data_IF_013228817934
#
_entry.id   IF_013228817934
#
_cell.length_a   1.000
_cell.length_b   1.000
_cell.length_c   1.000
_cell.angle_alpha   90.00
_cell.angle_beta   90.00
_cell.angle_gamma   90.00
#
_symmetry.space_group_name_H-M   'P 1'
#
loop_
_entity.id
_entity.type
_entity.pdbx_description
1 polymer ?
#
# COMPACT_ATOMS: atom_id res chain seq x y z
N UNK A 1 0.41 -2.05 24.66
CA UNK A 1 -0.13 -1.98 23.84
C UNK A 1 -1.62 -1.05 23.81
N UNK A 2 -1.22 0.01 23.48
CA UNK A 2 -2.82 0.81 23.71
C UNK A 2 -3.99 0.49 22.35
N UNK A 3 -4.37 0.12 22.55
CA UNK A 3 -5.72 -0.50 21.52
C UNK A 3 -6.19 0.64 20.90
N UNK A 4 -5.50 1.19 19.79
CA UNK A 4 -5.67 2.26 18.67
C UNK A 4 -7.21 2.36 18.15
N UNK A 5 -7.27 0.71 18.20
CA UNK A 5 -8.96 0.17 16.97
C UNK A 5 -10.14 1.56 17.19
N UNK A 6 -10.50 2.16 18.36
CA UNK A 6 -11.88 2.33 18.62
C UNK A 6 -11.62 4.25 18.48
N UNK A 7 -10.35 5.24 18.45
CA UNK A 7 -10.50 6.32 17.92
C UNK A 7 -9.95 6.14 16.50
N UNK A 8 -9.52 5.08 15.83
CA UNK A 8 -9.72 5.20 14.60
C UNK A 8 -10.84 5.30 13.76
N UNK A 9 -11.46 3.66 14.15
CA UNK A 9 -12.85 3.51 13.77
C UNK A 9 -13.91 4.90 14.03
N UNK A 10 -13.76 5.62 15.54
CA UNK A 10 -14.74 6.50 15.38
C UNK A 10 -14.44 7.77 14.54
N UNK A 11 -13.04 8.00 13.94
CA UNK A 11 -12.33 8.88 12.80
C UNK A 11 -13.25 8.41 11.54
N UNK A 12 -13.17 6.99 11.31
CA UNK A 12 -13.42 6.88 9.73
C UNK A 12 -14.78 6.65 9.72
N UNK A 13 -15.57 6.30 11.32
CA UNK A 13 -17.10 5.87 10.87
C UNK A 13 -17.78 7.46 10.35
N UNK A 14 -17.13 8.58 10.52
CA UNK A 14 -17.56 9.46 10.20
C UNK A 14 -17.57 9.84 8.61
N UNK A 15 -16.63 9.44 7.88
CA UNK A 15 -16.01 9.33 6.77
C UNK A 15 -16.81 8.36 5.64
N UNK A 16 -17.29 8.46 4.93
CA UNK A 16 -17.68 7.34 3.36
C UNK A 16 -16.29 6.80 3.17
N UNK A 17 -16.03 5.88 3.85
CA UNK A 17 -14.92 5.25 3.54
C UNK A 17 -15.39 3.89 2.82
N UNK A 18 -15.01 3.62 1.85
CA UNK A 18 -14.96 1.58 1.08
C UNK A 18 -14.86 1.21 2.42
N UNK A 19 -15.15 0.02 2.27
CA UNK A 19 -15.11 -1.65 3.17
C UNK A 19 -13.53 -1.92 2.72
N UNK A 20 -12.44 -1.54 3.63
CA UNK A 20 -10.95 -2.35 4.13
C UNK A 20 -10.71 -3.73 4.23
N UNK A 21 -9.99 -4.54 3.70
CA UNK A 21 -9.29 -6.18 3.48
C UNK A 21 -7.89 -5.70 3.97
N UNK A 22 -7.64 -6.97 4.29
CA UNK A 22 -5.48 -7.36 4.45
C UNK A 22 -5.43 -7.10 2.84
N UNK A 23 -4.08 -6.59 2.58
CA UNK A 23 -3.80 -6.19 1.52
C UNK A 23 -4.01 -7.57 0.87
N UNK A 24 -3.99 -8.14 -0.76
CA UNK A 24 -4.06 -9.33 -1.22
C UNK A 24 -2.57 -9.58 -1.63
N UNK A 25 -2.22 -10.74 -1.27
CA UNK A 25 -1.12 -11.05 -2.16
C UNK A 25 -0.85 -10.96 -3.64
N UNK A 26 -1.73 -10.93 -4.15
CA UNK A 26 -1.60 -10.05 -6.14
C UNK A 26 -1.98 -8.89 -6.10
N UNK A 27 -2.24 -7.67 -4.68
CA UNK A 27 -1.94 -6.81 -5.04
C UNK A 27 -1.16 -5.99 -5.84
N UNK A 28 -1.33 -5.00 -7.23
CA UNK A 28 -0.48 -4.27 -7.44
C UNK A 28 0.56 -3.77 -6.81
N UNK A 29 -0.01 -3.44 -5.47
CA UNK A 29 1.36 -2.69 -4.39
C UNK A 29 2.39 -3.61 -4.16
N UNK A 30 2.20 -5.11 -3.98
CA UNK A 30 2.75 -5.79 -3.54
C UNK A 30 3.85 -6.04 -4.87
N UNK A 31 3.96 -6.02 -6.12
CA UNK A 31 5.08 -5.97 -7.00
C UNK A 31 5.06 -4.61 -8.18
N UNK A 32 4.63 -3.43 -7.35
CA UNK A 32 4.74 -2.28 -7.86
C UNK A 32 6.34 -2.01 -8.71
N UNK A 33 7.29 -2.52 -7.83
CA UNK A 33 8.31 -1.90 -8.46
C UNK A 33 9.64 -3.30 -7.68
N UNK A 34 8.98 -3.40 -6.22
CA UNK A 34 9.31 -4.51 -5.51
C UNK A 34 8.71 -5.72 -5.13
N UNK A 35 9.26 -7.04 -5.28
CA UNK A 35 8.28 -8.15 -5.06
C UNK A 35 8.21 -8.29 -3.35
N UNK A 36 6.72 -7.99 -2.69
CA UNK A 36 7.30 -7.55 -1.14
C UNK A 36 6.09 -8.77 -0.76
N UNK A 37 6.44 -9.39 0.50
CA UNK A 37 5.39 -10.67 0.92
C UNK A 37 5.18 -9.77 1.98
N UNK A 38 5.66 -8.96 2.86
CA UNK A 38 5.36 -8.19 4.19
C UNK A 38 5.41 -6.53 4.01
N UNK A 39 5.01 -5.98 4.86
CA UNK A 39 5.03 -4.22 4.99
C UNK A 39 5.79 -3.68 6.21
N UNK A 40 6.48 -4.62 6.46
CA UNK A 40 7.18 -3.68 8.46
C UNK A 40 7.41 -1.86 7.81
N UNK A 41 7.05 -1.40 9.27
CA UNK A 41 7.28 -0.27 9.31
C UNK A 41 8.46 -0.13 10.51
N UNK A 42 8.47 0.80 11.37
CA UNK A 42 9.08 1.30 12.92
C UNK A 42 8.61 0.07 13.37
N UNK A 43 7.63 -0.79 13.06
CA UNK A 43 7.00 -1.84 13.76
C UNK A 43 6.81 -2.90 12.66
N UNK A 44 6.42 -3.56 13.52
CA UNK A 44 6.52 -4.88 12.61
C UNK A 44 5.18 -6.02 12.89
N UNK A 45 5.03 -6.55 12.30
CA UNK A 45 3.03 -7.48 12.72
C UNK A 45 1.59 -7.05 12.36
N UNK A 46 1.96 -5.57 12.26
CA UNK A 46 0.41 -5.25 12.17
C UNK A 46 0.34 -5.46 10.39
N UNK A 47 -1.14 -5.28 10.22
CA UNK A 47 -2.14 -5.53 9.33
C UNK A 47 -1.46 -4.44 8.00
N UNK A 48 -1.08 -4.28 6.96
CA UNK A 48 -1.62 -3.45 5.83
C UNK A 48 -2.64 -4.17 5.10
N UNK A 49 -3.68 -2.75 5.52
CA UNK A 49 -5.45 -2.53 5.06
C UNK A 49 -5.46 -1.71 3.91
N UNK A 50 -6.06 -2.30 2.91
CA UNK A 50 -5.96 -1.49 1.13
C UNK A 50 -7.84 -1.28 1.08
N UNK A 51 -8.16 -0.40 0.06
CA UNK A 51 -9.66 -0.49 0.02
C UNK A 51 -9.60 -1.74 -0.80
N UNK A 52 -11.12 -2.40 -0.15
CA UNK A 52 -11.42 -3.98 -0.84
C UNK A 52 -11.96 -3.50 -2.22
N UNK A 53 -11.35 -4.67 -3.19
CA UNK A 53 -11.99 -4.74 -4.46
C UNK A 53 -13.32 -5.57 -4.47
N UNK A 54 -14.52 -4.69 -4.82
CA UNK A 54 -15.89 -5.32 -4.93
C UNK A 54 -15.29 -6.05 -6.23
N UNK A 55 -15.41 -7.55 -6.15
CA UNK A 55 -15.73 -8.04 -7.43
C UNK A 55 -17.20 -8.09 -7.46
N UNK A 56 -17.42 -7.54 -8.69
CA UNK A 56 -18.88 -7.42 -9.64
C UNK A 56 -18.66 -8.73 -10.27
N UNK A 57 -19.47 -9.75 -10.00
CA UNK A 57 -20.23 -10.75 -10.59
C UNK A 57 -21.11 -10.29 -11.84
N UNK A 58 -21.42 -8.97 -11.82
CA UNK A 58 -22.81 -8.27 -12.27
C UNK A 58 -21.86 -7.14 -13.22
N UNK A 59 -22.64 -7.30 -14.40
CA UNK A 59 -21.99 -6.78 -15.64
C UNK A 59 -21.99 -5.58 -15.62
N UNK A 60 -22.09 -4.47 -14.61
CA UNK A 60 -23.25 -3.11 -15.08
C UNK A 60 -22.27 -1.86 -14.92
N UNK A 61 -21.90 -1.32 -16.01
CA UNK A 61 -21.41 -0.50 -16.35
C UNK A 61 -21.39 1.03 -15.38
N UNK A 62 -20.82 1.06 -14.40
CA UNK A 62 -20.97 2.42 -13.51
C UNK A 62 -19.71 3.16 -12.96
N UNK A 63 -19.50 4.18 -13.20
CA UNK A 63 -18.79 5.07 -12.41
C UNK A 63 -17.25 4.90 -12.09
N UNK A 64 -16.54 5.91 -12.45
CA UNK A 64 -14.90 5.91 -12.28
C UNK A 64 -14.41 5.12 -11.18
N UNK A 65 -15.03 4.87 -10.32
CA UNK A 65 -14.61 4.78 -8.68
C UNK A 65 -14.42 3.22 -8.86
N UNK A 66 -15.36 2.47 -9.33
CA UNK A 66 -15.73 0.82 -10.04
C UNK A 66 -14.64 0.56 -10.76
N UNK A 67 -14.30 1.48 -11.43
CA UNK A 67 -13.15 1.01 -12.93
C UNK A 67 -11.78 1.19 -12.39
N UNK A 68 -11.57 2.07 -11.05
CA UNK A 68 -10.34 1.79 -10.72
C UNK A 68 -10.36 0.77 -9.41
N UNK A 69 -11.47 0.15 -8.67
CA UNK A 69 -11.21 -0.76 -7.97
C UNK A 69 -11.00 -2.12 -8.52
N UNK A 70 -11.81 -2.20 -10.07
CA UNK A 70 -11.33 -3.60 -10.91
C UNK A 70 -10.19 -3.39 -11.41
N UNK A 71 -9.19 -2.57 -11.50
CA UNK A 71 -7.84 -2.70 -11.64
C UNK A 71 -6.71 -2.89 -10.98
N UNK A 72 -7.23 -3.19 -9.52
CA UNK A 72 -6.57 -3.27 -8.47
C UNK A 72 -5.81 -1.92 -7.66
N UNK A 73 -6.36 -0.80 -8.16
CA UNK A 73 -5.78 0.03 -7.97
C UNK A 73 -6.62 0.57 -6.19
N UNK A 74 -5.85 0.37 -5.31
CA UNK A 74 -6.41 1.31 -3.66
C UNK A 74 -5.66 2.52 -3.81
N UNK A 75 -6.85 3.33 -3.22
CA UNK A 75 -6.98 4.88 -3.21
C UNK A 75 -6.67 5.18 -1.58
N UNK A 76 -6.68 3.77 -0.42
CA UNK A 76 -6.85 3.80 0.56
C UNK A 76 -5.67 2.80 1.03
N UNK A 77 -4.81 3.14 2.23
CA UNK A 77 -3.60 2.97 2.48
C UNK A 77 -3.93 2.76 3.97
N UNK A 78 -4.13 1.58 5.25
CA UNK A 78 -3.87 2.07 6.40
C UNK A 78 -3.02 1.03 6.96
N UNK A 79 -2.47 1.24 8.01
CA UNK A 79 -1.41 0.21 8.84
C UNK A 79 -0.61 1.02 9.95
N UNK A 80 -0.78 0.17 10.82
CA UNK A 80 -0.51 0.27 12.48
C UNK A 80 1.38 0.32 12.57
N UNK A 81 1.79 -0.06 11.59
CA UNK A 81 3.38 -0.30 11.24
C UNK A 81 4.69 0.74 11.12
N UNK A 82 3.71 2.23 11.22
CA UNK A 82 4.35 3.40 11.36
C UNK A 82 5.78 3.48 10.37
N UNK A 83 5.05 3.77 9.20
CA UNK A 83 6.35 3.91 8.08
C UNK A 83 7.04 5.19 7.86
N UNK A 84 6.52 6.05 8.58
CA UNK A 84 6.96 7.60 8.60
C UNK A 84 7.95 7.75 9.73
N UNK A 85 7.80 7.17 10.47
CA UNK A 85 9.27 6.77 11.77
C UNK A 85 10.39 6.15 10.92
N UNK A 86 9.75 4.95 9.87
CA UNK A 86 10.68 4.01 9.53
C UNK A 86 11.82 4.73 8.52
N UNK A 87 11.26 5.65 7.79
CA UNK A 87 11.66 6.11 6.62
C UNK A 87 12.19 7.46 7.31
N UNK A 88 12.21 8.01 8.60
CA UNK A 88 12.77 9.62 9.10
C UNK A 88 14.12 9.75 9.36
N UNK A 89 14.35 10.67 8.74
CA UNK A 89 16.03 10.45 8.88
C UNK A 89 16.63 11.91 9.60
N UNK A 90 17.97 12.50 10.03
CA UNK A 90 18.18 13.45 10.52
C UNK A 90 18.58 14.34 9.09
N UNK A 91 19.47 15.48 9.84
CA UNK A 91 20.09 16.64 8.73
C UNK A 91 21.49 15.52 8.03
N UNK A 92 22.18 14.69 8.81
CA UNK A 92 22.70 13.64 8.37
C UNK A 92 22.43 12.52 8.00
N UNK A 93 21.39 12.46 7.55
CA UNK A 93 20.64 11.09 6.90
C UNK A 93 20.77 10.13 7.72
N UNK A 94 21.32 10.02 8.98
CA UNK A 94 21.08 8.77 10.12
C UNK A 94 19.31 8.74 10.27
N UNK A 95 19.31 7.27 10.60
CA UNK A 95 17.99 7.27 10.57
C UNK A 95 17.32 7.57 12.34
N UNK A 96 16.21 8.59 12.68
CA UNK A 96 15.55 9.10 13.76
C UNK A 96 15.81 7.99 15.03
N UNK A 97 14.50 6.66 14.46
CA UNK A 97 13.55 5.78 15.78
C UNK A 97 14.46 4.89 14.84
N UNK A 98 14.37 3.96 15.97
CA UNK A 98 15.27 2.48 15.76
C UNK A 98 13.52 2.20 14.64
N UNK A 99 14.21 0.97 14.41
CA UNK A 99 13.36 -0.01 14.09
C UNK A 99 12.88 -1.44 14.42
N UNK A 100 11.99 -2.12 14.92
CA UNK A 100 11.95 -2.77 15.65
C UNK A 100 11.25 -4.03 15.43
N UNK A 101 11.32 -5.66 15.50
CA UNK A 101 12.54 -5.89 16.05
C UNK A 101 13.73 -5.69 15.12
N UNK A 102 13.23 -5.91 14.12
CA UNK A 102 14.25 -6.52 12.34
C UNK A 102 15.65 -5.31 12.70
N UNK A 103 15.46 -4.53 12.95
CA UNK A 103 16.77 -3.28 12.73
C UNK A 103 17.01 -2.97 11.18
N UNK A 104 18.05 -2.99 10.70
CA UNK A 104 18.54 -2.16 9.08
C UNK A 104 17.61 -3.19 8.22
N UNK A 105 17.66 -4.14 8.56
CA UNK A 105 16.71 -5.21 7.21
C UNK A 105 15.72 -4.94 7.17
N UNK A 106 14.48 -4.58 8.35
CA UNK A 106 13.35 -4.33 8.69
C UNK A 106 13.11 -2.92 7.53
N UNK A 107 14.45 -1.77 8.35
CA UNK A 107 14.05 -0.56 7.37
C UNK A 107 14.22 -0.57 6.02
N UNK A 108 15.26 -1.46 5.79
CA UNK A 108 15.17 -1.66 3.87
C UNK A 108 13.80 -2.10 3.36
N UNK A 109 13.05 -2.92 4.29
CA UNK A 109 12.03 -3.36 3.39
C UNK A 109 10.82 -2.46 3.57
N UNK A 110 11.01 -0.93 5.06
CA UNK A 110 10.26 -0.15 5.02
C UNK A 110 10.17 0.69 3.86
N UNK A 111 11.69 0.83 3.44
CA UNK A 111 11.83 1.60 2.02
C UNK A 111 11.32 1.20 0.94
N UNK A 112 11.95 -0.06 0.81
CA UNK A 112 11.35 -0.83 -0.28
C UNK A 112 9.57 -0.38 -0.37
N UNK A 113 8.77 -1.04 0.49
CA UNK A 113 7.21 -0.39 0.41
C UNK A 113 7.26 1.09 0.40
N UNK A 114 7.92 1.97 0.49
CA UNK A 114 7.82 3.09 0.36
C UNK A 114 7.85 3.58 -0.86
N UNK A 115 8.83 2.77 -1.78
CA UNK A 115 8.83 3.08 -3.17
C UNK A 115 8.16 1.91 -4.20
N UNK A 116 7.12 1.28 -3.57
CA UNK A 116 5.91 0.47 -4.04
C UNK A 116 5.07 1.41 -4.18
N UNK A 117 4.66 2.12 -2.87
CA UNK A 117 3.85 3.18 -2.51
C UNK A 117 3.59 4.29 -3.34
N UNK A 118 4.57 4.93 -3.67
CA UNK A 118 5.12 5.90 -4.70
C UNK A 118 4.68 5.41 -6.24
N UNK A 119 5.28 4.16 -6.49
CA UNK A 119 4.92 3.78 -7.54
C UNK A 119 3.66 3.43 -7.72
N UNK A 120 2.91 2.80 -7.23
CA UNK A 120 1.36 2.37 -6.78
C UNK A 120 0.66 3.78 -7.17
N UNK A 121 1.22 4.85 -6.84
CA UNK A 121 -0.03 6.26 -6.82
C UNK A 121 0.56 6.92 -7.56
N UNK A 122 1.65 6.81 -8.80
CA UNK A 122 1.81 7.30 -9.90
C UNK A 122 1.49 6.48 -10.73
N UNK A 123 1.29 5.24 -10.82
CA UNK A 123 0.92 4.13 -12.02
C UNK A 123 -0.50 4.34 -11.83
N UNK A 124 -1.09 4.00 -11.08
CA UNK A 124 -2.58 4.10 -10.70
C UNK A 124 -3.54 5.10 -11.44
N UNK A 125 -3.10 6.71 -11.99
CA UNK A 125 -3.31 6.87 -12.76
C UNK A 125 -3.26 6.65 -13.93
N UNK A 126 -2.37 5.90 -14.89
CA UNK A 126 -2.10 5.25 -15.84
C UNK A 126 -2.95 4.07 -15.94
N UNK A 127 -3.69 3.04 -15.43
CA UNK A 127 -4.62 1.96 -15.69
C UNK A 127 -5.36 2.30 -16.21
N UNK A 128 -5.80 3.63 -16.39
CA UNK A 128 -6.95 3.90 -17.59
C UNK A 128 -6.19 3.46 -19.30
N UNK A 129 -5.12 2.99 -19.71
CA UNK A 129 -3.97 3.26 -20.90
C UNK A 129 -3.86 1.66 -20.22
N UNK A 130 -4.35 0.42 -19.92
CA UNK A 130 -3.73 -0.47 -19.79
C UNK A 130 -2.65 -1.38 -21.12
N UNK A 131 -2.68 -0.41 -22.48
CA UNK A 131 -2.26 -0.77 -23.49
C UNK A 131 -0.23 -0.66 -23.15
N UNK A 132 -0.27 0.12 -21.94
CA UNK A 132 1.50 0.24 -21.76
C UNK A 132 1.92 -0.55 -20.32
N UNK A 133 1.36 -1.19 -19.92
CA UNK A 133 1.54 -2.64 -18.87
C UNK A 133 2.21 -3.83 -19.36
N UNK A 134 1.92 -3.98 -20.20
CA UNK A 134 2.52 -5.30 -21.03
C UNK A 134 4.12 -4.94 -21.63
N UNK A 135 4.32 -3.83 -22.46
CA UNK A 135 5.89 -3.42 -22.70
C UNK A 135 6.35 -2.59 -21.65
N UNK A 136 5.97 -2.56 -20.75
CA UNK A 136 7.10 -2.64 -19.35
C UNK A 136 7.57 -3.25 -19.03
N UNK A 137 6.62 -4.23 -18.61
CA UNK A 137 6.83 -5.65 -17.99
C UNK A 137 8.20 -6.36 -19.25
N UNK A 138 7.67 -6.13 -20.25
CA UNK A 138 8.57 -6.71 -21.35
C UNK A 138 10.00 -6.14 -21.10
N UNK A 139 10.17 -5.25 -21.34
CA UNK A 139 11.30 -4.13 -20.78
C UNK A 139 12.23 -4.41 -19.65
N UNK A 140 11.47 -4.77 -18.41
CA UNK A 140 11.80 -5.03 -16.87
C UNK A 140 12.37 -6.88 -17.11
N UNK A 141 11.85 -7.67 -17.85
CA UNK A 141 11.86 -8.96 -18.21
C UNK A 141 12.74 -9.37 -19.01
N UNK A 142 13.77 -8.03 -19.26
CA UNK A 142 14.94 -8.67 -20.13
C UNK A 142 15.61 -7.83 -19.53
#
# INVERSE_FOLDING_TARGET
>A
AGDRGPALQRLIGRLDIPRLEPVPVDHVLTKSFYLLQSFPGRWDGGQLWVEAQERNDDGSEGDDRRARQADGVSSILITPNDFASAWALDESGAPIYPVVPGGERQREMALRTGVNIVMHALTGNYKADQVHVPALLERLGQ
#
